data_IF_055997983060
#
_entry.id   IF_055997983060
#
_cell.length_a   1.000
_cell.length_b   1.000
_cell.length_c   1.000
_cell.angle_alpha   90.00
_cell.angle_beta   90.00
_cell.angle_gamma   90.00
#
_symmetry.space_group_name_H-M   'P 1'
#
loop_
_entity.id
_entity.type
_entity.pdbx_description
1 polymer ?
#
# COMPACT_ATOMS: atom_id res chain seq x y z
N UNK A 1 -22.60 5.62 -15.10
CA UNK A 1 -21.54 4.94 -15.87
C UNK A 1 -21.37 3.65 -15.21
N UNK A 2 -21.55 2.51 -15.85
CA UNK A 2 -21.52 1.06 -15.16
C UNK A 2 -20.06 0.75 -14.96
N UNK A 3 -19.66 -0.09 -13.92
CA UNK A 3 -18.44 -1.29 -13.77
C UNK A 3 -18.52 -2.37 -14.41
N UNK A 4 -17.26 -2.50 -15.26
CA UNK A 4 -17.55 -3.68 -15.87
C UNK A 4 -16.20 -4.86 -15.50
N UNK A 5 -16.74 -6.35 -15.59
CA UNK A 5 -16.16 -7.86 -14.65
C UNK A 5 -15.17 -8.00 -15.23
N UNK A 6 -14.66 -7.58 -16.36
CA UNK A 6 -13.07 -8.13 -17.16
C UNK A 6 -12.36 -7.34 -16.89
N UNK A 7 -12.55 -6.01 -16.05
CA UNK A 7 -11.33 -4.77 -15.51
C UNK A 7 -10.97 -5.49 -14.32
N UNK A 8 -9.60 -5.34 -13.81
CA UNK A 8 -9.58 -5.55 -12.70
C UNK A 8 -9.53 -4.53 -11.60
N UNK A 9 -9.59 -4.71 -10.35
CA UNK A 9 -9.86 -4.17 -9.62
C UNK A 9 -8.11 -4.23 -8.27
N UNK A 10 -7.86 -3.10 -8.18
CA UNK A 10 -7.46 -3.19 -6.80
C UNK A 10 -7.45 -2.39 -5.80
N UNK A 11 -7.50 -3.13 -4.74
CA UNK A 11 -8.71 -2.87 -3.30
C UNK A 11 -7.97 -2.78 -2.12
N UNK A 12 -7.67 -1.12 -1.80
CA UNK A 12 -6.97 -1.09 -0.05
C UNK A 12 -7.43 -2.02 1.06
N UNK A 13 -7.07 -2.49 1.88
CA UNK A 13 -7.03 -3.15 2.93
C UNK A 13 -7.62 -2.46 4.17
N UNK A 14 -6.65 -1.50 4.60
CA UNK A 14 -6.76 -0.37 5.77
C UNK A 14 -7.58 0.59 5.39
N UNK A 15 -9.07 0.77 6.01
CA UNK A 15 -10.24 1.62 5.81
C UNK A 15 -11.05 0.79 5.08
N UNK A 16 -10.41 -0.32 4.17
CA UNK A 16 -11.57 -0.62 3.28
C UNK A 16 -12.37 -2.08 3.95
N UNK A 17 -11.20 -2.95 3.92
CA UNK A 17 -11.47 -4.12 4.36
C UNK A 17 -11.39 -4.64 5.55
N UNK A 18 -10.43 -4.02 6.06
CA UNK A 18 -10.19 -3.64 7.53
C UNK A 18 -10.42 -2.29 8.28
N UNK A 19 -11.60 -2.28 9.42
CA UNK A 19 -11.94 -1.53 9.93
C UNK A 19 -10.84 -1.33 11.70
N UNK A 20 -10.17 -0.96 11.76
CA UNK A 20 -9.73 -0.54 13.10
C UNK A 20 -9.03 -2.07 13.60
N UNK A 21 -9.87 -3.60 14.19
CA UNK A 21 -9.49 -4.61 14.68
C UNK A 21 -9.65 -5.72 14.03
N UNK A 22 -10.67 -5.08 12.72
CA UNK A 22 -12.40 -6.27 12.46
C UNK A 22 -12.11 -6.10 11.06
N UNK A 23 -12.51 -7.48 10.15
CA UNK A 23 -13.00 -6.70 8.77
C UNK A 23 -14.55 -6.01 8.69
N UNK A 24 -14.60 -5.45 7.54
CA UNK A 24 -15.55 -4.28 7.33
C UNK A 24 -16.91 -5.40 6.91
N UNK A 25 -18.05 -5.58 7.54
CA UNK A 25 -19.35 -6.37 7.79
C UNK A 25 -19.93 -6.88 6.50
N UNK A 26 -20.03 -6.21 5.58
CA UNK A 26 -19.91 -6.56 4.16
C UNK A 26 -18.46 -7.44 3.77
N UNK A 27 -17.12 -7.27 3.82
CA UNK A 27 -16.24 -7.94 3.37
C UNK A 27 -16.79 -9.23 2.65
N UNK A 28 -17.10 -10.23 4.00
CA UNK A 28 -17.89 -11.73 3.11
C UNK A 28 -18.37 -11.59 1.49
N UNK A 29 -19.37 -10.67 1.80
CA UNK A 29 -20.82 -10.98 0.98
C UNK A 29 -19.83 -9.90 -0.52
N UNK A 30 -18.88 -8.95 -0.66
CA UNK A 30 -18.64 -8.60 -1.26
C UNK A 30 -17.46 -9.45 -2.40
N UNK A 31 -16.56 -10.30 -1.10
CA UNK A 31 -15.44 -11.37 -2.12
C UNK A 31 -16.51 -12.88 -2.55
N UNK A 32 -17.49 -12.73 -1.82
CA UNK A 32 -18.20 -13.76 -3.29
C UNK A 32 -19.25 -13.28 -4.14
N UNK A 33 -19.46 -11.83 -4.10
CA UNK A 33 -20.20 -11.00 -5.24
C UNK A 33 -18.68 -11.18 -6.08
N UNK A 34 -17.27 -10.44 -6.37
CA UNK A 34 -15.86 -10.96 -6.95
C UNK A 34 -15.54 -12.52 -7.44
N UNK A 35 -16.10 -13.22 -6.57
CA UNK A 35 -16.22 -14.61 -6.86
C UNK A 35 -16.82 -15.38 -8.11
N UNK A 36 -17.78 -15.40 -8.04
CA UNK A 36 -19.13 -15.45 -7.84
C UNK A 36 -19.31 -14.85 -10.11
N UNK A 37 -19.08 -13.18 -10.14
CA UNK A 37 -18.72 -12.45 -10.83
C UNK A 37 -17.68 -12.69 -11.78
N UNK A 38 -16.65 -13.63 -10.84
CA UNK A 38 -15.04 -13.78 -11.72
C UNK A 38 -14.29 -12.73 -11.93
N UNK A 39 -14.31 -11.53 -11.19
CA UNK A 39 -13.84 -10.25 -11.26
C UNK A 39 -12.57 -10.23 -10.97
N UNK A 40 -11.24 -10.11 -12.22
CA UNK A 40 -9.83 -9.80 -11.63
C UNK A 40 -9.40 -9.17 -9.95
N UNK A 41 -9.48 -9.65 -9.17
CA UNK A 41 -8.97 -8.37 -8.21
C UNK A 41 -7.38 -8.79 -7.28
N UNK A 42 -6.91 -7.83 -6.93
CA UNK A 42 -6.03 -8.08 -5.89
C UNK A 42 -6.00 -7.10 -4.65
N UNK A 43 -5.76 -7.55 -3.21
CA UNK A 43 -5.52 -6.54 -2.52
C UNK A 43 -4.32 -5.14 -2.48
N UNK A 44 -4.18 -4.33 -2.09
CA UNK A 44 -2.61 -3.58 -1.85
C UNK A 44 -2.91 -2.61 -0.67
N UNK A 45 -1.87 -3.07 0.09
CA UNK A 45 -2.28 -2.40 1.64
C UNK A 45 -0.50 -1.87 1.22
N UNK A 46 -0.53 -0.50 1.86
CA UNK A 46 0.79 0.14 2.44
C UNK A 46 1.33 -0.47 3.32
N UNK A 47 1.07 -1.28 4.20
CA UNK A 47 1.16 -1.56 5.41
C UNK A 47 2.85 -2.48 5.32
N UNK A 48 3.45 -1.49 6.42
CA UNK A 48 5.06 -2.19 6.08
C UNK A 48 5.49 -3.00 6.94
N UNK A 49 4.64 -3.84 8.24
CA UNK A 49 4.80 -4.03 8.99
C UNK A 49 3.92 -5.45 9.25
N UNK A 50 3.73 -5.92 7.84
CA UNK A 50 2.70 -6.89 7.45
C UNK A 50 2.94 -7.21 6.01
N UNK A 51 2.73 -9.02 5.09
CA UNK A 51 3.00 -9.11 3.99
C UNK A 51 1.84 -9.68 3.88
N UNK A 52 1.50 -9.90 3.08
CA UNK A 52 0.47 -10.68 1.51
C UNK A 52 -0.55 -11.79 2.79
N UNK A 53 0.30 -12.64 3.01
CA UNK A 53 0.66 -13.71 4.12
C UNK A 53 -0.31 -13.49 5.36
N UNK A 54 -0.01 -12.40 5.71
CA UNK A 54 -0.57 -11.65 7.58
C UNK A 54 -2.06 -10.94 6.66
N UNK A 55 -2.44 -10.91 5.45
CA UNK A 55 -3.76 -10.32 5.27
C UNK A 55 -4.52 -11.00 5.34
N UNK A 56 -3.96 -12.46 4.61
CA UNK A 56 -5.14 -13.60 4.16
C UNK A 56 -5.02 -14.64 5.82
N UNK A 57 -4.50 -14.48 6.52
CA UNK A 57 -4.27 -15.11 8.10
C UNK A 57 -5.30 -14.30 8.26
N UNK A 58 -5.75 -12.60 9.06
CA UNK A 58 -6.17 -11.76 9.52
C UNK A 58 -7.47 -12.06 8.77
N UNK A 59 -7.71 -12.38 7.52
CA UNK A 59 -9.37 -12.92 6.80
C UNK A 59 -9.65 -14.14 7.36
N UNK A 60 -8.67 -15.02 7.19
CA UNK A 60 -8.96 -16.47 7.59
C UNK A 60 -9.36 -16.54 9.37
N UNK A 61 -8.69 -16.07 10.12
CA UNK A 61 -9.37 -15.98 11.39
C UNK A 61 -10.74 -15.14 12.10
N UNK A 62 -10.90 -14.23 11.00
CA UNK A 62 -12.47 -14.40 10.90
C UNK A 62 -13.31 -14.99 9.91
N UNK A 63 -13.08 -16.21 9.61
CA UNK A 63 -13.68 -17.11 8.61
C UNK A 63 -14.38 -16.62 7.41
N UNK A 64 -13.23 -15.81 6.73
CA UNK A 64 -13.33 -14.80 5.43
C UNK A 64 -12.56 -15.20 4.63
N UNK A 65 -12.93 -15.84 3.50
CA UNK A 65 -12.09 -16.94 2.19
C UNK A 65 -11.43 -15.71 1.54
N UNK A 66 -10.36 -15.43 1.16
CA UNK A 66 -9.66 -14.98 0.15
C UNK A 66 -8.92 -16.18 -0.86
N UNK A 67 -9.90 -15.68 -1.81
CA UNK A 67 -9.37 -16.69 -3.67
C UNK A 67 -8.63 -15.75 -4.43
N UNK A 68 -7.87 -14.82 -4.03
CA UNK A 68 -7.39 -13.42 -4.74
C UNK A 68 -6.35 -12.96 -4.07
N UNK A 69 -5.46 -12.75 -5.38
CA UNK A 69 -3.65 -11.96 -4.50
C UNK A 69 -4.40 -10.85 -3.40
N UNK A 70 -3.10 -11.07 -2.07
CA UNK A 70 -3.00 -9.80 -2.07
C UNK A 70 -1.31 -9.37 -2.06
N UNK A 71 -1.19 -8.21 -1.60
CA UNK A 71 0.33 -7.48 -1.84
C UNK A 71 0.34 -6.59 -0.43
N UNK A 72 1.62 -6.48 0.44
CA UNK A 72 2.13 -4.85 0.75
C UNK A 72 2.96 -4.21 0.11
N UNK A 73 3.08 -3.06 -0.04
CA UNK A 73 4.39 -2.34 0.02
C UNK A 73 5.58 -3.11 0.59
N UNK A 74 5.69 -4.04 1.40
CA UNK A 74 6.97 -4.94 1.85
C UNK A 74 7.48 -6.00 0.80
N UNK A 75 6.11 -6.89 0.19
CA UNK A 75 6.02 -7.44 -0.89
C UNK A 75 6.31 -7.06 -2.04
N UNK A 76 5.45 -5.75 -2.29
CA UNK A 76 6.07 -5.12 -3.82
C UNK A 76 7.76 -4.73 -3.65
N UNK A 77 7.89 -3.85 -2.60
CA UNK A 77 9.92 -3.70 -2.07
C UNK A 77 10.70 -4.83 -2.28
N UNK A 78 10.18 -5.96 -1.82
CA UNK A 78 10.35 -7.27 -1.95
C UNK A 78 11.17 -7.44 -3.39
N UNK A 79 10.04 -7.88 -4.05
CA UNK A 79 9.80 -7.39 -5.68
C UNK A 79 11.18 -6.90 -6.15
N UNK A 80 10.89 -5.54 -6.00
CA UNK A 80 11.41 -4.85 -6.17
C UNK A 80 13.18 -4.85 -6.24
N UNK A 81 13.35 -5.25 -5.58
CA UNK A 81 14.79 -5.54 -4.54
C UNK A 81 15.29 -6.91 -5.47
N UNK A 82 14.48 -7.82 -5.87
CA UNK A 82 15.22 -8.67 -6.44
C UNK A 82 15.53 -8.96 -7.82
N UNK A 83 14.67 -7.83 -8.61
CA UNK A 83 14.91 -7.62 -10.15
C UNK A 83 16.19 -6.60 -10.22
N UNK A 84 16.79 -6.08 -8.99
CA UNK A 84 17.58 -4.83 -8.76
C UNK A 84 18.94 -4.72 -8.33
N UNK A 85 18.76 -5.72 -7.31
CA UNK A 85 20.14 -5.58 -6.15
C UNK A 85 20.24 -6.93 -5.59
N UNK A 86 21.96 -6.96 -5.63
CA UNK A 86 21.98 -8.11 -4.54
C UNK A 86 22.39 -7.99 -2.97
N UNK A 87 22.61 -6.83 -2.87
CA UNK A 87 22.79 -6.33 -1.51
C UNK A 87 22.10 -4.94 -0.88
N UNK A 88 21.55 -5.22 -0.09
CA UNK A 88 20.80 -4.03 0.44
C UNK A 88 20.80 -3.81 2.23
N UNK A 89 20.45 -2.94 2.17
CA UNK A 89 20.78 -2.86 3.84
C UNK A 89 18.83 -2.45 3.92
N UNK A 90 18.31 -2.75 4.94
CA UNK A 90 16.84 -2.70 5.20
C UNK A 90 16.89 -2.67 6.96
N UNK A 91 15.70 -1.32 6.49
CA UNK A 91 15.61 -0.70 7.90
C UNK A 91 14.04 -0.61 7.91
N UNK A 92 13.46 -1.55 8.53
CA UNK A 92 12.15 -1.71 8.94
C UNK A 92 11.84 -2.95 10.10
N UNK A 93 10.85 -3.17 10.32
CA UNK A 93 10.26 -4.17 11.94
C UNK A 93 11.10 -5.40 11.11
N UNK A 94 11.13 -5.97 12.39
CA UNK A 94 11.97 -7.42 12.50
C UNK A 94 11.43 -8.11 11.60
N UNK A 95 10.18 -8.33 11.70
CA UNK A 95 9.24 -9.35 10.86
C UNK A 95 9.74 -8.81 9.14
N UNK A 96 9.59 -7.71 8.60
CA UNK A 96 9.45 -7.17 7.66
C UNK A 96 11.29 -7.34 6.92
N UNK A 97 12.18 -6.82 7.59
CA UNK A 97 13.32 -7.08 7.71
C UNK A 97 13.58 -8.47 7.06
N UNK A 98 13.54 -9.76 7.93
CA UNK A 98 13.40 -11.28 7.51
C UNK A 98 12.76 -11.52 6.26
N UNK A 99 12.28 -11.06 5.73
CA UNK A 99 11.18 -11.11 4.04
C UNK A 99 12.95 -10.79 2.79
N UNK A 100 13.66 -10.14 3.60
CA UNK A 100 15.00 -9.77 2.82
C UNK A 100 15.93 -10.59 2.82
N UNK A 101 16.29 -11.48 3.89
CA UNK A 101 17.37 -12.25 4.39
C UNK A 101 18.31 -12.73 3.40
N UNK A 102 17.96 -12.86 1.66
CA UNK A 102 18.85 -13.50 0.87
C UNK A 102 19.71 -12.18 0.52
N UNK A 103 19.31 -10.73 1.04
CA UNK A 103 19.90 -9.89 -0.11
C UNK A 103 20.55 -8.98 1.35
N UNK A 104 20.41 -9.24 2.83
CA UNK A 104 21.12 -8.51 3.56
C UNK A 104 22.35 -8.34 3.45
N UNK A 105 22.92 -7.08 3.91
CA UNK A 105 24.19 -6.40 4.25
C UNK A 105 24.16 -5.54 5.35
N UNK A 106 25.23 -5.21 5.76
CA UNK A 106 25.68 -4.66 6.92
C UNK A 106 26.55 -3.73 6.22
N UNK A 107 27.40 -3.84 5.63
CA UNK A 107 28.80 -3.46 4.64
C UNK A 107 27.59 -2.97 3.19
N UNK A 108 28.51 -1.56 2.69
CA UNK A 108 28.34 -1.40 1.42
C UNK A 108 26.95 -1.69 0.59
N UNK A 109 25.75 -1.90 0.76
CA UNK A 109 24.75 -1.92 0.62
C UNK A 109 24.65 -0.87 -0.92
N UNK A 110 23.91 -1.63 -1.98
CA UNK A 110 23.24 -1.06 -3.33
C UNK A 110 22.50 -0.35 -2.84
N UNK A 111 21.39 -0.35 -2.07
CA UNK A 111 20.34 -0.28 -2.14
C UNK A 111 19.62 0.07 -0.37
N UNK A 112 19.45 1.40 0.31
CA UNK A 112 18.49 1.49 1.63
C UNK A 112 17.80 0.96 1.44
N UNK A 113 16.45 0.26 1.98
CA UNK A 113 15.38 -0.15 2.21
C UNK A 113 14.59 0.58 3.29
N UNK A 114 13.85 1.30 3.54
CA UNK A 114 12.96 1.71 5.02
C UNK A 114 11.53 1.86 4.53
N UNK A 115 11.26 1.33 5.67
CA UNK A 115 10.14 0.94 6.22
C UNK A 115 9.64 1.91 7.60
N UNK A 116 8.51 1.30 8.26
CA UNK A 116 8.37 1.50 9.23
C UNK A 116 9.07 0.54 10.35
N UNK A 117 9.92 1.27 11.62
CA UNK A 117 10.77 0.85 12.39
C UNK A 117 9.83 1.25 14.08
N UNK A 118 8.70 1.77 14.28
CA UNK A 118 7.84 2.23 15.04
C UNK A 118 8.32 2.93 16.01
N UNK A 119 9.22 2.49 17.51
CA UNK A 119 9.96 3.44 18.22
C UNK A 119 11.03 2.86 18.55
N UNK A 120 11.70 2.16 17.10
CA UNK A 120 13.01 2.41 16.93
C UNK A 120 14.01 3.17 16.34
N UNK A 121 13.08 3.81 15.53
CA UNK A 121 13.99 5.18 15.35
C UNK A 121 14.75 6.12 16.42
N UNK A 122 16.15 5.95 16.05
CA UNK A 122 16.76 6.82 16.59
C UNK A 122 17.78 7.59 16.03
N UNK A 123 18.57 8.27 16.53
CA UNK A 123 19.88 9.16 16.09
C UNK A 123 20.95 8.32 15.30
N UNK A 124 21.38 7.21 15.84
CA UNK A 124 22.11 6.11 15.72
C UNK A 124 22.28 5.66 13.91
N UNK A 125 20.66 5.09 14.22
CA UNK A 125 19.73 4.52 12.98
C UNK A 125 19.88 5.61 11.83
N UNK A 126 19.05 6.94 11.77
CA UNK A 126 18.85 7.76 11.31
C UNK A 126 20.84 8.00 10.44
N UNK A 127 21.56 8.51 10.90
CA UNK A 127 22.96 8.46 10.06
C UNK A 127 23.57 7.33 9.99
N UNK A 128 22.95 6.37 10.16
CA UNK A 128 23.64 5.13 9.27
C UNK A 128 23.02 4.56 8.09
N UNK A 129 21.78 5.52 8.05
CA UNK A 129 20.85 5.28 6.53
C UNK A 129 21.72 6.49 5.90
N UNK A 130 21.92 7.31 6.58
CA UNK A 130 22.25 8.39 5.68
C UNK A 130 23.59 8.21 5.20
N UNK A 131 24.39 7.39 5.86
CA UNK A 131 25.74 6.93 5.62
C UNK A 131 25.91 6.62 4.38
N UNK A 132 25.18 5.19 4.83
CA UNK A 132 24.53 4.64 3.14
C UNK A 132 24.03 5.41 2.26
N UNK A 133 23.41 5.87 2.44
CA UNK A 133 22.67 6.78 0.94
C UNK A 133 24.04 7.92 0.03
N UNK A 134 24.43 8.77 1.30
CA UNK A 134 25.85 9.77 0.95
C UNK A 134 27.01 8.91 -0.16
N UNK A 135 27.38 7.69 0.47
CA UNK A 135 28.33 6.78 0.01
C UNK A 135 27.87 6.55 -1.01
N UNK A 136 26.29 6.74 -1.61
CA UNK A 136 26.21 6.04 -3.45
C UNK A 136 24.94 5.02 -2.87
N UNK A 137 24.71 4.15 -2.39
CA UNK A 137 23.69 3.77 -2.04
C UNK A 137 22.30 4.28 -2.15
N UNK A 138 21.47 3.18 -3.28
CA UNK A 138 20.07 4.17 -3.68
C UNK A 138 19.10 4.40 -2.39
N UNK A 139 18.17 4.98 -2.90
CA UNK A 139 17.49 5.29 -1.74
C UNK A 139 15.71 5.13 -2.06
N UNK A 140 15.38 3.95 -1.08
CA UNK A 140 14.08 2.91 -1.63
C UNK A 140 13.45 3.65 -0.31
N UNK A 141 12.20 4.03 -0.71
CA UNK A 141 10.79 3.96 1.10
C UNK A 141 9.81 2.90 0.20
N UNK A 142 9.60 1.81 1.05
CA UNK A 142 8.10 1.21 1.28
C UNK A 142 7.04 2.03 1.10
N UNK A 143 7.28 3.29 2.15
CA UNK A 143 5.82 4.20 1.95
C UNK A 143 6.06 5.80 2.53
N UNK A 144 5.53 6.44 2.88
CA UNK A 144 6.04 7.95 2.80
C UNK A 144 4.52 8.44 3.53
N UNK A 145 3.94 7.56 4.50
CA UNK A 145 3.20 8.11 5.04
C UNK A 145 3.57 9.36 6.20
N UNK A 146 2.67 10.53 6.36
CA UNK A 146 3.27 11.29 7.81
C UNK A 146 3.50 11.23 8.85
N UNK A 147 2.15 10.35 8.93
CA UNK A 147 1.46 10.45 10.70
C UNK A 147 0.60 9.33 10.26
N UNK A 148 0.20 8.59 11.25
CA UNK A 148 -0.20 7.08 11.67
C UNK A 148 -1.19 8.00 13.06
N UNK A 149 -2.33 7.25 13.40
CA UNK A 149 -3.23 6.76 14.73
C UNK A 149 -3.89 5.88 14.96
N UNK A 150 -3.41 5.33 16.19
CA UNK A 150 -4.31 3.47 16.31
C UNK A 150 -5.56 3.94 17.12
N UNK A 151 -5.99 5.59 17.82
CA UNK A 151 -7.20 5.51 17.82
C UNK A 151 -7.89 6.96 18.01
N UNK A 152 -7.24 7.49 16.29
CA UNK A 152 -8.20 8.72 16.34
C UNK A 152 -7.84 9.91 17.09
N UNK A 153 -7.29 9.42 18.21
CA UNK A 153 -7.13 10.59 19.66
C UNK A 153 -5.61 10.98 19.78
N UNK A 154 -4.63 10.24 19.43
CA UNK A 154 -3.24 10.41 19.12
C UNK A 154 -2.28 10.36 18.10
N UNK A 155 -2.05 11.21 17.63
CA UNK A 155 -1.27 10.92 16.57
C UNK A 155 0.52 10.83 16.17
N UNK A 156 0.84 9.84 15.60
CA UNK A 156 2.23 9.46 15.80
C UNK A 156 3.19 9.59 14.68
N UNK A 157 4.51 10.23 14.65
CA UNK A 157 5.25 10.25 13.03
C UNK A 157 4.92 8.87 12.46
N UNK A 158 5.09 8.54 11.03
CA UNK A 158 5.12 7.40 10.36
C UNK A 158 6.39 7.64 9.76
N UNK A 159 7.19 6.52 8.97
CA UNK A 159 8.14 6.72 8.35
C UNK A 159 8.61 7.57 7.10
N UNK A 160 7.20 8.26 7.10
CA UNK A 160 7.82 9.68 5.60
C UNK A 160 7.89 10.50 6.57
N UNK A 161 8.26 10.81 7.88
CA UNK A 161 8.23 11.75 8.09
C UNK A 161 9.91 11.97 8.73
N UNK A 162 10.48 10.92 8.56
CA UNK A 162 11.98 10.36 8.93
C UNK A 162 12.73 9.92 7.67
N UNK A 163 12.20 9.40 6.79
CA UNK A 163 12.35 10.12 5.02
C UNK A 163 12.97 11.02 4.77
N UNK A 164 11.67 12.08 4.78
CA UNK A 164 11.97 13.37 4.91
C UNK A 164 12.94 14.04 5.30
N UNK A 165 13.79 13.87 6.62
CA UNK A 165 14.50 14.55 6.85
C UNK A 165 16.04 13.44 6.71
N UNK A 166 16.11 12.39 5.98
CA UNK A 166 17.16 12.05 4.97
C UNK A 166 16.92 11.98 3.96
N UNK A 167 16.55 12.79 3.45
CA UNK A 167 16.07 13.27 1.70
C UNK A 167 16.52 14.38 2.01
N UNK A 168 16.36 15.48 3.28
CA UNK A 168 16.66 16.98 2.80
C UNK A 168 18.30 16.93 3.72
N UNK A 169 18.84 16.31 4.31
CA UNK A 169 20.19 15.93 5.02
C UNK A 169 21.03 15.22 3.58
N UNK A 170 20.97 14.10 3.10
CA UNK A 170 21.77 13.67 1.60
C UNK A 170 21.14 14.58 0.22
N UNK A 171 19.80 15.50 0.12
CA UNK A 171 19.77 16.00 -1.50
C UNK A 171 18.85 14.58 -2.11
N UNK A 172 19.15 13.96 -1.88
CA UNK A 172 18.33 12.35 -2.98
C UNK A 172 17.03 12.06 -2.00
N UNK A 173 16.15 12.34 -3.52
CA UNK A 173 14.80 12.12 -3.20
C UNK A 173 14.19 10.00 -3.32
N UNK A 174 14.00 9.65 -2.11
CA UNK A 174 13.76 8.06 -2.15
C UNK A 174 12.57 8.04 -2.94
N UNK A 175 12.75 6.76 -3.45
CA UNK A 175 12.28 6.03 -4.33
C UNK A 175 11.15 5.32 -3.78
N UNK A 176 9.72 6.04 -3.90
CA UNK A 176 8.65 5.32 -3.25
C UNK A 176 8.16 3.85 -3.87
N UNK A 177 7.71 3.06 -3.36
CA UNK A 177 7.22 1.43 -3.85
C UNK A 177 6.20 1.58 -3.53
N UNK A 178 5.60 1.92 -2.14
CA UNK A 178 4.06 1.99 -2.00
C UNK A 178 3.51 2.65 -2.44
N UNK A 179 1.76 3.01 -2.60
CA UNK A 179 0.79 4.05 -3.02
C UNK A 179 1.29 5.37 -2.95
N UNK A 180 1.51 6.67 -3.46
CA UNK A 180 0.70 6.69 -5.10
C UNK A 180 1.80 5.77 -5.95
N UNK A 181 2.61 5.65 -5.35
CA UNK A 181 3.78 5.02 -6.26
C UNK A 181 3.38 3.87 -7.97
N UNK A 182 3.07 4.21 -9.17
CA UNK A 182 3.30 3.43 -10.33
C UNK A 182 3.67 1.84 -10.01
N UNK A 183 4.83 1.73 -9.15
CA UNK A 183 5.22 0.68 -8.83
C UNK A 183 3.93 -0.62 -8.31
N UNK A 184 3.57 0.22 -7.31
CA UNK A 184 2.64 -1.13 -6.54
C UNK A 184 1.65 -1.39 -7.42
N UNK A 185 0.79 -0.15 -7.91
CA UNK A 185 -0.55 -0.93 -8.64
C UNK A 185 0.07 -1.14 -10.15
N UNK A 186 1.35 -1.61 -10.50
CA UNK A 186 1.70 -2.45 -11.38
C UNK A 186 2.40 -3.83 -10.95
N UNK A 187 2.56 -4.02 -9.22
CA UNK A 187 2.74 -5.38 -8.78
C UNK A 187 1.32 -6.14 -8.91
N UNK A 188 0.21 -5.21 -8.57
CA UNK A 188 -1.02 -5.83 -8.36
C UNK A 188 -1.66 -5.82 -9.41
N UNK A 189 -1.32 -5.32 -11.04
CA UNK A 189 -2.10 -5.83 -12.28
C UNK A 189 -1.11 -7.25 -12.71
N UNK A 190 0.39 -7.51 -12.24
CA UNK A 190 1.58 -8.33 -12.77
C UNK A 190 0.68 -9.35 -12.22
N UNK A 191 0.33 -9.39 -10.61
CA UNK A 191 -0.11 -10.11 -9.51
C UNK A 191 -1.72 -10.92 -10.11
N UNK A 192 -1.81 -10.32 -10.93
CA UNK A 192 -3.36 -10.83 -11.75
C UNK A 192 -2.87 -10.96 -13.78
N UNK A 193 -2.04 -11.17 -13.70
CA UNK A 193 -1.68 -11.49 -15.00
C UNK A 193 -1.87 -10.10 -16.18
N UNK A 194 -2.18 -8.71 -15.54
CA UNK A 194 -2.17 -8.11 -16.68
C UNK A 194 -0.66 -7.29 -16.66
N UNK A 195 -1.04 -6.52 -18.24
CA UNK A 195 -0.17 -5.32 -17.95
C UNK A 195 -0.08 -4.30 -17.61
N UNK A 196 1.16 -3.79 -17.20
CA UNK A 196 1.08 -2.61 -16.80
C UNK A 196 0.31 -0.95 -17.45
N UNK A 197 -0.02 -1.02 -18.67
CA UNK A 197 -0.71 -0.02 -19.12
C UNK A 197 -2.74 -0.59 -19.05
N UNK A 198 -2.82 -2.01 -18.70
CA UNK A 198 -4.04 -2.27 -18.68
C UNK A 198 -4.84 -0.85 -17.59
N UNK A 199 -6.31 -0.69 -18.15
CA UNK A 199 -7.40 -0.09 -17.08
C UNK A 199 -7.24 -0.84 -16.02
N UNK A 200 -7.64 -0.16 -14.90
CA UNK A 200 -8.25 -0.88 -13.54
C UNK A 200 -9.10 -0.04 -12.80
N UNK A 201 -9.53 -0.53 -12.03
CA UNK A 201 -10.34 -0.05 -10.69
C UNK A 201 -9.75 0.03 -9.48
N UNK A 202 -9.44 1.02 -8.84
CA UNK A 202 -8.88 1.63 -7.57
C UNK A 202 -10.20 1.21 -6.74
N UNK A 203 -10.20 0.64 -5.40
CA UNK A 203 -11.35 0.86 -3.77
C UNK A 203 -10.31 1.56 -3.09
N UNK A 204 -10.63 2.48 -2.69
CA UNK A 204 -9.78 3.23 -1.78
C UNK A 204 -10.61 4.32 -0.47
N UNK A 205 -9.95 4.29 0.78
CA UNK A 205 -10.44 5.47 1.53
C UNK A 205 -9.60 7.02 1.46
N UNK A 206 -8.72 6.89 1.09
CA UNK A 206 -7.62 7.97 0.70
C UNK A 206 -7.47 8.70 -0.31
N UNK A 207 -8.02 10.03 -0.71
CA UNK A 207 -7.88 10.76 -1.78
C UNK A 207 -6.79 11.04 -2.43
N UNK A 208 -5.33 10.83 -1.98
CA UNK A 208 -4.11 11.33 -2.67
C UNK A 208 -3.67 9.43 -3.19
N UNK A 209 -3.66 8.83 -2.13
CA UNK A 209 -2.95 7.48 -2.47
C UNK A 209 -3.27 6.58 -2.86
N UNK A 210 -5.05 6.56 -2.67
CA UNK A 210 -5.99 5.49 -3.31
C UNK A 210 -6.06 5.94 -4.93
N UNK A 211 -6.99 7.33 -4.85
CA UNK A 211 -8.08 7.90 -5.42
C UNK A 211 -7.08 8.91 -6.80
N UNK A 212 -6.30 9.83 -6.41
CA UNK A 212 -5.37 10.00 -7.52
C UNK A 212 -4.21 9.55 -7.72
N UNK A 213 -3.75 8.76 -7.04
CA UNK A 213 -2.68 7.77 -7.31
C UNK A 213 -3.20 6.76 -8.26
N UNK A 214 -4.31 5.96 -8.28
CA UNK A 214 -4.73 5.76 -9.91
C UNK A 214 -5.24 5.76 -10.68
N UNK A 215 -5.65 7.43 -10.60
CA UNK A 215 -6.12 8.20 -11.67
C UNK A 215 -5.07 8.61 -12.52
N UNK A 216 -3.83 8.77 -11.80
CA UNK A 216 -2.81 9.77 -12.58
C UNK A 216 -2.41 8.30 -13.41
N UNK A 217 -2.24 7.34 -13.02
CA UNK A 217 -1.99 6.32 -14.49
C UNK A 217 -3.26 5.13 -15.09
N UNK A 218 -4.24 6.54 -15.07
CA UNK A 218 -5.53 6.02 -16.07
C UNK A 218 -6.37 4.94 -15.36
N UNK A 219 -6.26 4.70 -13.95
CA UNK A 219 -7.42 3.86 -13.74
C UNK A 219 -8.55 4.55 -13.14
N UNK A 220 -9.71 3.81 -12.53
CA UNK A 220 -10.73 4.68 -12.52
C UNK A 220 -10.63 4.58 -10.00
N UNK A 221 -10.71 5.94 -9.70
CA UNK A 221 -10.76 6.17 -8.50
C UNK A 221 -12.30 5.72 -8.14
N UNK A 222 -12.65 4.54 -7.24
CA UNK A 222 -13.84 4.70 -6.32
C UNK A 222 -13.91 4.93 -5.38
N UNK A 223 -13.75 5.89 -4.28
CA UNK A 223 -13.98 6.66 -2.76
C UNK A 223 -14.89 5.85 -2.52
N UNK A 224 -14.94 4.78 -0.77
CA UNK A 224 -15.67 4.49 0.20
C UNK A 224 -15.48 5.53 1.46
N UNK A 225 -16.03 5.57 1.71
CA UNK A 225 -16.26 6.20 2.93
C UNK A 225 -15.99 5.51 4.35
N UNK A 226 -15.45 4.44 4.54
CA UNK A 226 -15.46 3.96 5.20
C UNK A 226 -13.86 3.84 6.52
N UNK A 227 -12.82 4.78 5.80
CA UNK A 227 -11.85 5.13 6.43
C UNK A 227 -11.70 6.54 6.59
N UNK A 228 -10.32 6.96 6.19
CA UNK A 228 -9.88 8.15 6.02
C UNK A 228 -10.37 9.35 5.67
N UNK A 229 -11.26 9.44 4.45
CA UNK A 229 -11.72 10.25 3.96
C UNK A 229 -13.12 10.63 4.82
N UNK A 230 -13.87 11.87 5.55
CA UNK A 230 -15.14 11.67 5.64
C UNK A 230 -15.74 12.20 4.78
N UNK A 231 -17.66 11.71 4.83
CA UNK A 231 -18.72 11.81 4.24
C UNK A 231 -19.20 12.77 4.67
N UNK A 232 -20.09 13.94 3.76
CA UNK A 232 -19.59 13.47 2.40
C UNK A 232 -18.30 14.30 1.78
N UNK A 233 -17.99 14.32 1.12
CA UNK A 233 -16.56 14.35 0.47
C UNK A 233 -16.66 16.05 0.36
N UNK A 234 -15.80 16.76 0.60
CA UNK A 234 -15.40 18.11 1.17
C UNK A 234 -15.56 19.06 -0.82
N UNK A 235 -16.60 19.54 -1.12
CA UNK A 235 -16.86 20.29 -2.39
C UNK A 235 -15.69 21.04 -3.11
N UNK A 236 -14.71 21.36 -2.04
CA UNK A 236 -13.58 21.80 -2.03
C UNK A 236 -12.48 21.31 -2.85
N UNK A 237 -12.67 19.86 -2.60
CA UNK A 237 -11.62 18.52 -2.64
C UNK A 237 -11.35 19.04 -4.55
N UNK A 238 -9.78 18.99 -4.48
CA UNK A 238 -9.38 19.03 -6.26
C UNK A 238 -9.37 18.19 -6.54
N UNK A 239 -8.76 16.73 -5.62
CA UNK A 239 -9.18 15.13 -6.26
C UNK A 239 -10.71 15.30 -6.20
N UNK A 240 -11.21 14.31 -7.33
CA UNK A 240 -12.27 14.16 -7.81
C UNK A 240 -12.65 12.59 -7.82
N UNK A 241 -13.34 11.78 -7.11
CA UNK A 241 -13.15 10.34 -7.30
C UNK A 241 -14.07 9.94 -8.70
N UNK A 242 -13.82 8.90 -9.42
CA UNK A 242 -14.98 8.77 -10.63
C UNK A 242 -16.30 8.04 -9.99
N UNK A 243 -16.11 7.54 -8.82
CA UNK A 243 -17.60 6.85 -7.91
C UNK A 243 -17.36 7.45 -6.49
N UNK A 244 -18.33 7.03 -5.78
CA UNK A 244 -17.97 7.51 -4.44
C UNK A 244 -19.52 6.47 -3.76
N UNK A 245 -19.09 5.83 -2.92
CA UNK A 245 -19.46 4.44 -2.39
C UNK A 245 -19.47 4.59 -0.34
N UNK A 246 -20.75 4.41 -0.01
CA UNK A 246 -20.37 4.38 1.76
C UNK A 246 -19.99 2.91 2.33
N UNK A 247 -20.09 1.74 1.31
CA UNK A 247 -19.49 0.54 2.04
C UNK A 247 -19.70 -0.39 0.72
N UNK A 248 -18.60 -1.33 1.01
CA UNK A 248 -18.56 -2.70 0.03
C UNK A 248 -19.79 -2.90 -1.05
N UNK A 249 -21.08 -3.32 -0.36
CA UNK A 249 -22.15 -3.58 -1.09
C UNK A 249 -22.75 -2.73 -1.76
N UNK A 250 -22.45 -1.21 -1.91
CA UNK A 250 -22.83 -0.18 -2.49
C UNK A 250 -22.07 -0.56 -4.08
N UNK A 251 -20.65 -0.75 -3.80
CA UNK A 251 -19.79 -1.16 -4.79
C UNK A 251 -20.27 -1.99 -6.15
N UNK A 252 -20.94 -3.11 -5.12
CA UNK A 252 -21.65 -4.24 -6.12
C UNK A 252 -22.57 -3.82 -7.19
N UNK A 253 -23.08 -2.64 -6.17
CA UNK A 253 -24.59 -2.11 -7.32
C UNK A 253 -23.97 -0.80 -8.50
N UNK A 254 -22.64 -0.69 -8.18
CA UNK A 254 -22.18 0.02 -9.62
C UNK A 254 -21.84 -0.88 -11.12
N UNK A 255 -21.99 -1.99 -10.55
CA UNK A 255 -22.20 -3.16 -11.99
C UNK A 255 -23.87 -3.46 -12.66
N UNK A 256 -24.39 -3.13 -11.74
CA UNK A 256 -26.19 -3.20 -12.23
C UNK A 256 -26.64 -2.09 -13.37
#
# INVERSE_FOLDING_TARGET
>A
MKLKTDIPFLIDFDGVIRLGKKPADDTKGFFQFISDNKIPACILSNSTLRNGNDIKKFLSDHNIRLDFPALTCADASLNYVKERYKKVAVFASDSTKEMFNEFLTDENPEAVIVGDMADKWTYEIMNRIFRFIHNGADFISMQKNKFWSPDDENLFLDAGAFIAAIEYATGKEAKLVGKPSAIFYHSGLKALGFPDNSEFNMIGDDLETDIEGAQRLGGKGILIYTGKTEYPLNPASEIKPDFETRNLTEVTKLFS
#
